data_IF_525123067806
#
_entry.id   IF_525123067806
#
_cell.length_a   1.000
_cell.length_b   1.000
_cell.length_c   1.000
_cell.angle_alpha   90.00
_cell.angle_beta   90.00
_cell.angle_gamma   90.00
#
_symmetry.space_group_name_H-M   'P 1'
#
loop_
_entity.id
_entity.type
_entity.pdbx_description
1 polymer ?
#
# COMPACT_ATOMS: atom_id res chain seq x y z
N UNK A 1 31.60 20.22 -28.01
CA UNK A 1 30.43 19.90 -28.29
C UNK A 1 29.97 18.38 -27.16
N UNK A 2 30.78 17.50 -27.26
CA UNK A 2 30.99 16.15 -26.69
C UNK A 2 30.97 16.21 -25.08
N UNK A 3 31.43 17.36 -24.62
CA UNK A 3 31.48 17.90 -23.41
C UNK A 3 30.61 18.79 -22.74
N UNK A 4 29.08 19.21 -23.56
CA UNK A 4 28.51 19.56 -23.56
C UNK A 4 27.44 18.78 -23.44
N UNK A 5 27.70 17.36 -24.28
CA UNK A 5 26.53 16.33 -24.60
C UNK A 5 26.50 15.60 -23.13
N UNK A 6 27.80 15.34 -22.11
CA UNK A 6 28.20 14.44 -21.26
C UNK A 6 27.69 15.47 -20.19
N UNK A 7 27.47 16.29 -20.21
CA UNK A 7 26.96 17.53 -19.00
C UNK A 7 25.45 16.89 -18.85
N UNK A 8 24.82 17.37 -20.14
CA UNK A 8 23.90 16.84 -20.13
C UNK A 8 22.84 15.24 -19.60
N UNK A 9 23.81 14.41 -19.88
CA UNK A 9 23.12 13.11 -19.86
C UNK A 9 23.17 13.14 -18.29
N UNK A 10 24.45 13.75 -17.18
CA UNK A 10 24.28 13.90 -16.06
C UNK A 10 23.55 14.10 -15.29
N UNK A 11 23.04 15.27 -15.92
CA UNK A 11 21.80 16.18 -15.20
C UNK A 11 20.42 15.56 -15.34
N UNK A 12 20.38 14.64 -16.62
CA UNK A 12 19.26 13.85 -16.53
C UNK A 12 18.87 12.66 -15.38
N UNK A 13 20.34 12.29 -15.08
CA UNK A 13 20.18 10.97 -14.48
C UNK A 13 19.64 11.44 -12.80
N UNK A 14 19.71 12.64 -12.49
CA UNK A 14 19.49 13.18 -11.31
C UNK A 14 17.97 13.47 -10.98
N UNK A 15 17.45 13.94 -12.33
CA UNK A 15 15.94 14.39 -12.52
C UNK A 15 15.22 13.38 -12.26
N UNK A 16 15.66 11.82 -12.39
CA UNK A 16 14.67 10.57 -11.82
C UNK A 16 15.03 9.78 -10.76
N UNK A 17 16.09 9.96 -10.31
CA UNK A 17 16.61 10.09 -9.15
C UNK A 17 15.16 10.91 -7.88
N UNK A 18 15.04 11.77 -8.15
CA UNK A 18 14.41 12.76 -6.75
C UNK A 18 12.43 12.53 -7.18
N UNK A 19 12.00 11.80 -8.65
CA UNK A 19 10.90 11.32 -8.25
C UNK A 19 10.20 10.08 -7.69
N UNK A 20 11.67 9.15 -8.11
CA UNK A 20 11.29 7.95 -7.43
C UNK A 20 11.36 7.76 -5.65
N UNK A 21 11.89 8.81 -4.71
CA UNK A 21 12.45 9.09 -3.63
C UNK A 21 11.21 9.09 -2.94
N UNK A 22 10.38 10.06 -3.47
CA UNK A 22 8.83 10.69 -3.21
C UNK A 22 7.89 9.66 -2.98
N UNK A 23 7.90 8.63 -4.66
CA UNK A 23 6.91 7.61 -4.70
C UNK A 23 7.36 6.37 -3.42
N UNK A 24 8.50 6.64 -3.42
CA UNK A 24 8.89 5.45 -2.11
C UNK A 24 8.45 5.60 -0.82
N UNK A 25 8.21 6.93 -0.68
CA UNK A 25 7.79 7.01 0.66
C UNK A 25 6.87 6.17 1.78
N UNK A 26 5.89 5.44 1.03
CA UNK A 26 4.91 4.96 1.73
C UNK A 26 5.88 3.15 1.71
N UNK A 27 6.62 3.08 1.57
CA UNK A 27 7.43 1.50 2.33
C UNK A 27 7.88 1.54 3.48
N UNK A 28 7.18 0.44 3.43
CA UNK A 28 7.38 0.77 5.40
C UNK A 28 6.48 -0.82 5.78
N UNK A 29 6.13 -0.66 7.44
CA UNK A 29 5.33 -1.03 8.13
C UNK A 29 4.27 -0.47 9.16
N UNK A 30 3.15 -1.17 8.33
CA UNK A 30 2.32 -0.26 9.31
C UNK A 30 1.30 -1.40 10.11
N UNK A 31 0.77 -0.40 11.09
CA UNK A 31 -0.53 -1.23 11.91
C UNK A 31 -1.66 -0.59 11.83
N UNK A 32 -2.73 -1.07 11.48
CA UNK A 32 -4.15 -1.45 10.80
C UNK A 32 -4.86 -1.17 12.13
N UNK A 33 -5.96 -0.45 12.14
CA UNK A 33 -6.92 -0.17 12.79
C UNK A 33 -7.82 -1.83 13.22
N UNK A 34 -7.74 -2.38 12.53
CA UNK A 34 -8.19 -3.76 12.14
C UNK A 34 -7.22 -4.54 13.12
N UNK A 35 -6.15 -4.48 13.91
CA UNK A 35 -5.17 -5.18 14.14
C UNK A 35 -4.38 -6.32 12.88
N UNK A 36 -4.16 -5.59 12.32
CA UNK A 36 -3.17 -6.18 11.03
C UNK A 36 -1.98 -5.70 11.24
N UNK A 37 -0.74 -6.24 11.19
CA UNK A 37 0.34 -5.02 10.69
C UNK A 37 0.73 -5.66 8.73
N UNK A 38 0.65 -4.60 7.82
CA UNK A 38 0.96 -4.65 6.63
C UNK A 38 2.28 -4.48 6.05
N UNK A 39 2.97 -4.63 5.58
CA UNK A 39 4.24 -4.34 5.13
C UNK A 39 4.32 -3.93 3.73
N UNK A 40 4.33 -2.51 3.18
CA UNK A 40 4.11 -1.88 1.80
C UNK A 40 5.65 -2.10 1.12
N UNK A 41 5.24 -2.30 0.40
CA UNK A 41 6.47 -2.52 -1.17
C UNK A 41 6.24 -2.17 -2.56
N UNK A 42 6.99 -2.26 -2.90
CA UNK A 42 7.15 -1.48 -4.42
C UNK A 42 7.59 -3.18 -5.14
N UNK A 43 6.73 -3.36 -6.20
CA UNK A 43 7.18 -4.27 -7.32
C UNK A 43 6.62 -3.69 -8.84
N UNK A 44 7.57 -3.50 -9.71
CA UNK A 44 7.16 -3.19 -10.99
C UNK A 44 6.54 -1.78 -11.52
N UNK A 45 6.48 -0.62 -10.70
CA UNK A 45 6.64 0.50 -10.67
C UNK A 45 5.38 0.92 -9.67
N UNK A 46 4.89 -0.29 -8.89
CA UNK A 46 3.48 -0.47 -8.55
C UNK A 46 3.65 -0.87 -6.76
N UNK A 47 2.75 0.12 -6.21
CA UNK A 47 2.98 -0.32 -4.66
C UNK A 47 2.04 -1.49 -4.11
N UNK A 48 2.65 -2.79 -3.70
CA UNK A 48 1.86 -3.93 -3.28
C UNK A 48 1.96 -3.73 -1.31
N UNK A 49 1.18 -4.29 -0.56
CA UNK A 49 1.28 -4.79 0.97
C UNK A 49 0.80 -6.24 1.11
N UNK A 50 1.27 -6.67 1.78
CA UNK A 50 1.12 -7.69 2.77
C UNK A 50 1.10 -8.42 3.92
N UNK A 51 0.25 -8.94 4.62
CA UNK A 51 0.34 -8.78 5.65
C UNK A 51 1.53 -9.58 6.60
N UNK A 52 2.24 -9.09 7.62
CA UNK A 52 3.25 -9.44 8.59
C UNK A 52 3.11 -9.73 9.89
N UNK A 53 1.72 -9.18 10.78
CA UNK A 53 1.45 -10.24 11.29
C UNK A 53 -0.42 -9.27 11.62
N UNK A 54 -0.86 -10.46 12.61
CA UNK A 54 -1.92 -10.64 12.93
C UNK A 54 -2.58 -9.57 14.28
N UNK A 55 -1.58 -9.78 15.45
CA UNK A 55 -1.91 -8.94 16.58
C UNK A 55 -3.15 -9.54 17.17
N UNK A 56 -3.86 -10.13 17.17
CA UNK A 56 -5.37 -11.12 17.55
C UNK A 56 -6.31 -10.11 16.75
N UNK A 57 -6.20 -10.14 15.58
CA UNK A 57 -7.11 -10.27 14.75
C UNK A 57 -8.40 -11.12 14.38
N UNK A 58 -9.54 -10.48 14.99
CA UNK A 58 -10.81 -11.44 15.34
C UNK A 58 -11.09 -12.22 16.07
N UNK A 59 -10.06 -12.07 17.30
CA UNK A 59 -10.03 -12.94 18.19
C UNK A 59 -9.14 -14.09 17.96
N UNK A 60 -8.00 -13.74 17.62
CA UNK A 60 -6.91 -15.04 16.90
C UNK A 60 -7.10 -15.63 15.67
N UNK A 61 -7.76 -15.32 14.84
CA UNK A 61 -8.54 -15.31 13.71
C UNK A 61 -7.21 -15.70 12.42
N UNK A 62 -6.77 -16.99 12.04
CA UNK A 62 -5.33 -17.00 11.35
C UNK A 62 -5.70 -17.15 9.82
N UNK A 63 -6.54 -18.09 9.83
CA UNK A 63 -7.18 -18.12 8.39
C UNK A 63 -8.16 -17.18 7.62
N UNK A 64 -8.11 -17.41 6.22
CA UNK A 64 -9.28 -16.17 5.62
C UNK A 64 -10.73 -16.85 5.71
N UNK A 65 -11.13 -17.19 6.87
CA UNK A 65 -12.63 -18.03 6.55
C UNK A 65 -13.77 -17.03 5.95
N UNK A 66 -13.09 -15.94 5.74
CA UNK A 66 -14.44 -14.83 5.14
C UNK A 66 -14.57 -15.01 3.40
N UNK A 67 -13.19 -15.15 3.02
CA UNK A 67 -13.01 -15.26 1.61
C UNK A 67 -14.24 -16.05 0.88
N UNK A 68 -14.62 -14.93 -0.37
CA UNK A 68 -16.06 -15.68 -1.30
C UNK A 68 -15.25 -16.89 -1.66
N UNK A 69 -14.54 -17.17 -2.17
CA UNK A 69 -14.02 -18.28 -3.05
C UNK A 69 -13.64 -19.24 -1.59
N UNK A 70 -13.94 -20.62 -1.74
CA UNK A 70 -13.73 -22.19 -0.54
C UNK A 70 -12.77 -22.44 -0.64
N UNK A 71 -12.15 -21.88 -1.47
CA UNK A 71 -10.44 -22.92 -1.66
C UNK A 71 -9.73 -22.07 -0.99
N UNK A 72 -10.15 -20.72 -1.00
CA UNK A 72 -9.03 -19.78 -0.47
C UNK A 72 -9.55 -19.24 1.08
N UNK A 73 -10.41 -20.13 1.73
CA UNK A 73 -10.94 -20.01 2.73
C UNK A 73 -10.69 -20.67 3.89
N UNK A 74 -9.43 -21.80 3.78
CA UNK A 74 -8.08 -22.54 4.44
C UNK A 74 -6.92 -21.76 4.82
N UNK A 75 -6.67 -21.01 3.19
CA UNK A 75 -5.38 -20.29 3.28
C UNK A 75 -5.14 -19.44 4.57
N UNK A 76 -4.09 -19.11 5.06
CA UNK A 76 -3.27 -18.46 5.99
C UNK A 76 -3.62 -17.17 5.53
N UNK A 77 -3.53 -16.10 6.91
CA UNK A 77 -4.02 -14.49 6.60
C UNK A 77 -2.41 -14.10 6.19
N UNK A 78 -1.58 -14.93 7.03
CA UNK A 78 -0.16 -14.36 7.32
C UNK A 78 0.47 -14.27 5.68
N UNK A 79 1.60 -13.32 5.25
CA UNK A 79 2.08 -13.53 3.94
C UNK A 79 1.07 -12.93 2.64
N UNK A 80 -0.62 -12.75 3.36
CA UNK A 80 -1.22 -12.57 1.71
C UNK A 80 -1.41 -11.14 1.67
N UNK A 81 -0.75 -11.09 0.26
CA UNK A 81 -1.15 -9.72 -0.49
C UNK A 81 -2.20 -9.17 -0.65
N UNK A 82 -2.97 -8.36 0.40
CA UNK A 82 -4.32 -7.45 0.34
C UNK A 82 -4.24 -6.32 -0.29
N UNK A 83 -2.97 -5.44 -0.63
CA UNK A 83 -3.19 -4.07 -1.08
C UNK A 83 -2.59 -4.43 -2.07
N UNK A 84 -2.82 -3.98 -3.48
CA UNK A 84 -2.87 -4.23 -4.42
C UNK A 84 -2.70 -2.54 -5.96
N UNK A 85 -2.14 -2.61 -6.77
CA UNK A 85 -1.67 -1.93 -7.79
C UNK A 85 -1.83 -0.21 -6.99
N UNK A 86 -1.32 0.13 -6.22
CA UNK A 86 -1.05 1.60 -5.67
C UNK A 86 0.34 2.08 -6.62
N UNK A 87 -0.46 3.50 -7.53
CA UNK A 87 0.50 4.19 -8.25
C UNK A 87 0.72 5.24 -7.78
N UNK A 88 1.86 6.18 -7.71
CA UNK A 88 1.85 7.55 -6.95
C UNK A 88 1.39 8.35 -8.56
N UNK A 89 0.92 9.74 -8.25
CA UNK A 89 0.45 10.52 -8.52
C UNK A 89 1.10 11.54 -8.69
N UNK A 90 2.15 12.18 -9.49
CA UNK A 90 3.04 13.24 -9.17
C UNK A 90 2.15 14.64 -8.74
N UNK A 91 1.23 14.71 -9.79
CA UNK A 91 0.21 15.76 -9.74
C UNK A 91 -0.34 16.10 -8.42
N UNK A 92 -1.01 15.09 -8.15
CA UNK A 92 -2.20 15.01 -6.30
C UNK A 92 -0.89 15.01 -5.19
N UNK A 93 -0.03 14.26 -5.67
CA UNK A 93 1.15 13.76 -4.52
C UNK A 93 0.37 12.52 -3.90
N UNK A 94 0.05 12.05 -4.41
CA UNK A 94 -1.07 11.18 -3.38
C UNK A 94 -0.62 9.77 -4.16
N UNK A 95 -0.98 8.43 -3.73
CA UNK A 95 -0.96 7.21 -4.09
C UNK A 95 -2.29 7.00 -4.19
N UNK A 96 -3.06 6.14 -6.04
CA UNK A 96 -3.82 6.28 -6.21
C UNK A 96 -4.24 4.92 -6.89
N UNK A 97 -5.44 4.77 -7.33
CA UNK A 97 -5.79 3.36 -7.71
C UNK A 97 -5.22 2.11 -7.44
N UNK A 98 -5.19 1.94 -5.99
CA UNK A 98 -4.50 0.78 -5.47
C UNK A 98 -6.25 0.08 -4.95
N UNK A 99 -5.95 -0.91 -5.16
CA UNK A 99 -7.56 -1.62 -3.99
C UNK A 99 -6.71 -2.66 -2.52
N UNK A 100 -7.92 -2.79 -1.72
CA UNK A 100 -7.54 -3.71 -0.82
C UNK A 100 -8.87 -4.63 -0.66
N UNK A 101 -8.33 -5.85 -0.26
CA UNK A 101 -8.74 -6.74 0.60
C UNK A 101 -9.17 -6.76 1.67
N UNK A 102 -9.94 -6.50 2.49
CA UNK A 102 -10.68 -6.84 4.09
C UNK A 102 -10.78 -7.80 4.40
N UNK A 103 -9.82 -8.77 4.54
CA UNK A 103 -10.51 -10.16 5.41
C UNK A 103 -11.46 -10.55 6.54
N UNK A 104 -11.83 -9.17 6.97
CA UNK A 104 -12.81 -8.83 8.16
C UNK A 104 -14.35 -9.50 7.27
N UNK A 105 -14.54 -9.05 6.43
CA UNK A 105 -15.76 -9.26 5.64
C UNK A 105 -15.38 -10.02 4.36
N UNK A 106 -14.46 -10.20 3.76
CA UNK A 106 -14.27 -10.65 2.32
C UNK A 106 -14.14 -9.85 1.62
N UNK A 107 -14.31 -9.01 1.56
CA UNK A 107 -14.82 -7.61 0.78
C UNK A 107 -13.20 -6.76 0.02
N UNK A 108 -13.28 -6.78 -1.05
CA UNK A 108 -12.28 -6.01 -2.11
C UNK A 108 -13.31 -4.23 -1.91
N UNK A 109 -12.38 -3.26 -1.98
CA UNK A 109 -12.27 -1.96 -1.98
C UNK A 109 -11.39 -0.97 -2.79
N UNK A 110 -11.82 0.02 -2.95
CA UNK A 110 -10.55 0.83 -3.74
C UNK A 110 -9.63 1.22 -2.23
N UNK A 111 -8.50 1.87 -2.68
CA UNK A 111 -7.74 2.33 -1.36
C UNK A 111 -7.09 3.71 -2.39
N UNK A 112 -6.72 4.31 -1.12
CA UNK A 112 -5.84 5.71 -1.85
C UNK A 112 -4.90 5.96 -0.82
N UNK A 113 -3.57 6.06 -0.59
CA UNK A 113 -3.06 7.04 0.31
C UNK A 113 -2.82 8.57 0.44
N UNK A 114 -3.67 9.21 0.69
CA UNK A 114 -3.87 10.76 0.87
C UNK A 114 -2.93 11.68 1.47
N UNK A 115 -1.94 11.26 2.51
CA UNK A 115 -0.95 11.84 3.34
C UNK A 115 -0.21 11.10 4.12
N UNK A 116 1.48 11.61 3.92
CA UNK A 116 2.31 10.72 5.09
C UNK A 116 2.61 11.95 5.77
N UNK A 117 2.28 11.47 6.98
CA UNK A 117 2.62 12.17 8.20
C UNK A 117 3.57 11.50 9.45
N UNK A 118 4.58 11.97 10.46
CA UNK A 118 5.26 11.37 11.19
C UNK A 118 5.53 10.08 12.20
N UNK A 119 4.24 9.72 12.02
CA UNK A 119 3.67 8.52 12.56
C UNK A 119 2.87 7.17 12.53
N UNK A 120 2.28 8.40 10.96
CA UNK A 120 0.95 7.81 10.44
C UNK A 120 1.13 7.95 9.02
N UNK A 121 0.50 6.94 8.27
CA UNK A 121 -0.24 7.28 6.84
C UNK A 121 -2.08 7.27 6.88
N UNK A 122 -2.22 8.68 5.89
CA UNK A 122 -4.22 8.65 5.62
C UNK A 122 -3.92 7.89 4.94
N UNK A 123 -5.22 7.08 4.98
CA UNK A 123 -6.07 5.52 3.90
C UNK A 123 -7.08 6.32 3.63
N UNK A 124 -7.47 6.14 2.37
CA UNK A 124 -9.24 6.17 2.26
C UNK A 124 -9.52 5.02 1.59
N UNK A 125 -10.63 4.46 2.13
CA UNK A 125 -10.96 3.26 1.84
C UNK A 125 -12.28 3.59 1.15
N UNK A 126 -12.71 3.24 -0.41
CA UNK A 126 -13.98 3.35 -1.07
C UNK A 126 -14.58 1.74 -1.66
N UNK A 127 -15.83 1.93 -1.71
CA UNK A 127 -16.84 1.17 -2.09
C UNK A 127 -17.67 1.50 -2.43
N UNK A 128 -18.34 1.77 -3.85
CA UNK A 128 -19.94 2.38 -4.39
C UNK A 128 -19.72 4.12 -3.65
N UNK A 129 -20.59 4.50 -2.86
CA UNK A 129 -21.40 5.63 -2.59
C UNK A 129 -20.18 6.00 -0.97
N UNK A 130 -19.91 4.72 -0.37
CA UNK A 130 -19.39 4.63 1.07
C UNK A 130 -17.75 5.34 0.74
N UNK A 131 -17.28 5.49 1.48
CA UNK A 131 -15.92 6.17 1.82
C UNK A 131 -15.52 6.00 3.39
N UNK A 132 -14.46 5.49 3.74
CA UNK A 132 -13.79 6.13 5.50
C UNK A 132 -12.34 6.61 4.84
N UNK A 133 -12.06 7.03 5.72
CA UNK A 133 -10.53 7.93 6.10
C UNK A 133 -10.12 7.44 7.17
N UNK A 134 -9.01 6.32 7.07
CA UNK A 134 -8.52 5.75 8.24
C UNK A 134 -6.47 6.19 8.36
N UNK A 135 -6.48 6.36 9.61
CA UNK A 135 -4.90 6.31 9.85
C UNK A 135 -4.05 4.73 9.91
N UNK A 136 -3.27 4.58 9.14
CA UNK A 136 -2.58 3.53 9.78
C UNK A 136 -1.26 3.93 10.08
N UNK A 137 -0.63 3.37 11.62
CA UNK A 137 0.35 3.90 11.88
C UNK A 137 1.90 3.22 11.65
N UNK A 138 2.77 3.65 11.58
CA UNK A 138 4.43 3.40 11.31
C UNK A 138 4.75 2.54 12.61
N UNK A 139 5.71 1.32 12.17
CA UNK A 139 5.93 0.79 13.06
C UNK A 139 7.83 0.79 12.84
#
# INVERSE_FOLDING_TARGET
MQKLSFLISVILFIALNTFAQRADEIIGKYHLPNDLDVEIFEDGGKYFGKIIALNNFRGGQTKDVNNPDELKKKEPLIGKIIIKDLEYDTEEKQWLKGSMYGPEKGIVFNLKITEIREKEIEVVGSKFIMWRTLAWKKI
#
